data_IF_321217256068
#
_entry.id   IF_321217256068
#
_cell.length_a   1.000
_cell.length_b   1.000
_cell.length_c   1.000
_cell.angle_alpha   90.00
_cell.angle_beta   90.00
_cell.angle_gamma   90.00
#
_symmetry.space_group_name_H-M   'P 1'
#
loop_
_entity.id
_entity.type
_entity.pdbx_description
1 polymer ?
#
# COMPACT_ATOMS: atom_id res chain seq x y z
N UNK A 1 7.97 19.22 21.88
CA UNK A 1 8.47 17.43 21.10
C UNK A 1 7.50 17.82 20.54
N UNK A 2 7.75 17.62 18.94
CA UNK A 2 6.69 17.61 17.78
C UNK A 2 6.92 16.13 17.05
N UNK A 3 6.19 15.36 17.44
CA UNK A 3 6.41 13.77 16.63
C UNK A 3 5.65 14.54 15.12
N UNK A 4 6.79 14.62 13.86
CA UNK A 4 6.37 14.33 13.04
C UNK A 4 6.34 13.32 12.08
N UNK A 5 5.23 12.85 11.91
CA UNK A 5 4.59 11.51 11.60
C UNK A 5 5.22 11.28 9.87
N UNK A 6 6.30 11.47 9.40
CA UNK A 6 7.16 11.23 8.19
C UNK A 6 6.18 10.08 7.49
N UNK A 7 5.45 9.28 7.97
CA UNK A 7 5.59 8.03 7.66
C UNK A 7 3.70 8.35 6.75
N UNK A 8 3.24 9.34 7.27
CA UNK A 8 1.66 9.67 6.51
C UNK A 8 1.79 10.60 5.56
N UNK A 9 2.80 11.85 5.74
CA UNK A 9 3.09 12.54 4.62
C UNK A 9 3.35 11.98 3.48
N UNK A 10 4.44 11.26 3.39
CA UNK A 10 4.84 10.40 2.66
C UNK A 10 3.68 9.59 2.09
N UNK A 11 2.88 8.93 2.68
CA UNK A 11 1.60 8.31 2.08
C UNK A 11 0.95 8.83 1.06
N UNK A 12 0.44 10.42 1.48
CA UNK A 12 -0.17 11.08 0.92
C UNK A 12 0.50 11.64 -0.56
N UNK A 13 1.79 12.25 0.11
CA UNK A 13 2.82 12.44 -1.50
C UNK A 13 2.45 11.17 -2.38
N UNK A 14 2.73 9.86 -2.11
CA UNK A 14 2.74 8.78 -2.82
C UNK A 14 1.50 8.58 -3.34
N UNK A 15 0.21 8.65 -3.22
CA UNK A 15 -1.26 8.84 -3.92
C UNK A 15 -1.19 9.92 -4.64
N UNK A 16 -0.45 11.23 -4.01
CA UNK A 16 -0.82 12.58 -5.40
C UNK A 16 0.30 11.98 -6.69
N UNK A 17 1.59 11.16 -6.24
CA UNK A 17 2.67 11.18 -7.59
C UNK A 17 1.20 10.10 -8.32
N UNK A 18 1.08 9.23 -7.74
CA UNK A 18 -0.22 8.32 -8.33
C UNK A 18 -1.68 8.45 -9.14
N UNK A 19 -1.83 10.61 -8.71
CA UNK A 19 -2.16 10.79 -9.76
C UNK A 19 -3.71 10.83 -9.23
N UNK A 20 -3.63 10.36 -8.12
CA UNK A 20 -5.03 10.00 -7.19
C UNK A 20 -5.18 11.27 -6.67
N UNK A 21 -4.88 11.91 -6.36
CA UNK A 21 -4.56 13.59 -5.75
C UNK A 21 -5.36 14.60 -7.09
N UNK A 22 -4.77 14.46 -8.52
CA UNK A 22 -4.76 15.01 -9.30
C UNK A 22 -5.98 14.02 -10.23
N UNK A 23 -7.15 14.61 -9.62
CA UNK A 23 -8.51 14.64 -10.36
C UNK A 23 -9.66 14.37 -9.09
N UNK A 24 -9.24 13.56 -8.37
CA UNK A 24 -10.21 13.40 -6.95
C UNK A 24 -8.81 13.52 -5.79
N UNK A 25 -9.67 15.57 -5.65
CA UNK A 25 -9.11 15.86 -4.36
C UNK A 25 -9.42 15.42 -3.37
N UNK A 26 -8.75 14.15 -2.59
CA UNK A 26 -8.51 13.53 -1.55
C UNK A 26 -8.04 14.25 -0.40
N UNK A 27 -8.30 15.04 -0.20
CA UNK A 27 -8.79 15.68 1.66
C UNK A 27 -8.63 14.62 2.27
N UNK A 28 -7.57 14.56 2.59
CA UNK A 28 -7.94 13.81 4.26
C UNK A 28 -7.99 14.49 5.75
N UNK A 29 -9.12 14.24 5.95
CA UNK A 29 -8.84 15.00 6.89
C UNK A 29 -7.91 14.42 7.94
N UNK A 30 -7.22 15.20 8.56
CA UNK A 30 -5.89 14.90 9.43
C UNK A 30 -6.77 13.22 10.90
N UNK A 31 -7.85 13.51 10.78
CA UNK A 31 -8.85 12.35 11.96
C UNK A 31 -9.16 11.22 11.54
N UNK A 32 -9.41 11.17 10.00
CA UNK A 32 -10.19 10.05 9.67
C UNK A 32 -9.81 8.89 8.90
N UNK A 33 -9.63 7.63 9.32
CA UNK A 33 -9.43 6.31 9.15
C UNK A 33 -10.80 6.07 7.92
N UNK A 34 -11.08 6.57 7.18
CA UNK A 34 -12.32 6.54 6.56
C UNK A 34 -11.89 5.63 4.81
N UNK A 35 -11.57 4.57 4.80
CA UNK A 35 -11.79 4.36 3.26
C UNK A 35 -12.06 5.26 2.07
N UNK A 36 -11.87 6.15 0.90
CA UNK A 36 -12.87 6.36 -0.29
C UNK A 36 -12.10 5.32 -1.48
N UNK A 37 -13.99 5.15 -2.09
CA UNK A 37 -13.15 4.19 -2.98
C UNK A 37 -12.59 4.74 -3.99
N UNK A 38 -11.71 3.97 -4.42
CA UNK A 38 -10.91 4.63 -6.28
C UNK A 38 -12.04 3.98 -7.50
N UNK A 39 -11.83 4.86 -8.50
CA UNK A 39 -12.45 4.83 -9.42
C UNK A 39 -12.08 3.69 -10.19
N UNK A 40 -10.72 3.65 -10.46
CA UNK A 40 -10.07 2.54 -11.44
C UNK A 40 -8.83 1.96 -9.93
N UNK A 41 -8.59 0.38 -9.73
CA UNK A 41 -8.16 -0.37 -9.41
C UNK A 41 -6.41 -0.03 -9.30
N UNK A 42 -6.03 0.18 -8.07
CA UNK A 42 -4.63 0.60 -8.35
C UNK A 42 -3.91 -0.75 -8.33
N UNK A 43 -2.95 -1.30 -9.66
CA UNK A 43 -2.41 -2.46 -9.54
C UNK A 43 -0.96 -2.20 -8.49
N UNK A 44 -0.65 -3.98 -7.94
CA UNK A 44 0.04 -3.78 -6.98
C UNK A 44 0.46 -4.92 -7.24
N UNK A 45 2.25 -5.37 -6.66
CA UNK A 45 2.51 -6.48 -6.27
C UNK A 45 3.28 -6.58 -5.31
N UNK A 46 2.95 -7.80 -4.45
CA UNK A 46 3.02 -7.84 -2.99
C UNK A 46 4.37 -8.73 -2.75
N UNK A 47 4.75 -9.12 -1.12
CA UNK A 47 5.32 -10.59 -1.42
C UNK A 47 4.74 -10.39 0.66
N UNK A 48 4.43 -11.55 0.95
CA UNK A 48 4.56 -12.15 2.23
C UNK A 48 5.78 -11.85 3.55
N UNK A 49 5.95 -10.50 3.67
CA UNK A 49 7.37 -11.07 4.81
C UNK A 49 7.07 -11.57 5.80
N UNK A 50 7.63 -12.82 5.37
CA UNK A 50 7.69 -13.80 6.99
C UNK A 50 9.20 -13.85 7.35
N UNK A 51 9.23 -14.18 8.73
CA UNK A 51 10.12 -13.80 9.41
C UNK A 51 11.48 -14.86 8.81
N UNK A 52 11.15 -15.89 8.54
CA UNK A 52 12.36 -17.41 7.85
C UNK A 52 12.21 -17.10 5.88
N UNK A 53 11.98 -16.61 5.53
CA UNK A 53 11.53 -16.75 4.21
C UNK A 53 12.46 -15.27 3.77
N UNK A 54 13.26 -15.22 2.69
CA UNK A 54 14.25 -14.60 2.35
C UNK A 54 14.31 -14.15 0.91
N UNK A 55 13.24 -13.25 0.30
CA UNK A 55 12.39 -13.73 -0.44
C UNK A 55 11.54 -14.71 -1.36
N UNK A 56 10.37 -13.90 -0.72
CA UNK A 56 9.01 -14.24 -0.91
C UNK A 56 8.39 -14.52 -2.39
N UNK A 57 7.69 -15.15 -2.82
CA UNK A 57 7.34 -15.05 -4.32
C UNK A 57 6.40 -13.94 -4.63
N UNK A 58 6.79 -12.53 -5.32
CA UNK A 58 5.74 -11.71 -5.82
C UNK A 58 4.35 -12.22 -6.46
N UNK A 59 3.47 -11.45 -5.73
CA UNK A 59 2.08 -12.09 -6.17
C UNK A 59 1.68 -10.92 -6.46
N UNK A 60 0.41 -10.87 -7.50
CA UNK A 60 -0.41 -9.66 -7.85
C UNK A 60 -1.64 -9.20 -6.97
N UNK A 61 -2.02 -7.94 -7.00
CA UNK A 61 -3.22 -7.46 -6.66
C UNK A 61 -3.53 -5.95 -7.28
N UNK A 62 -4.38 -5.76 -6.20
CA UNK A 62 -5.10 -4.36 -6.42
C UNK A 62 -5.46 -3.68 -5.39
N UNK A 63 -5.47 -2.42 -4.99
CA UNK A 63 -6.13 -1.55 -4.26
C UNK A 63 -7.32 -0.80 -4.95
N UNK A 64 -8.34 -0.75 -4.33
CA UNK A 64 -9.80 -0.75 -4.35
C UNK A 64 -10.44 0.10 -3.37
N UNK A 65 -9.86 0.55 -2.20
CA UNK A 65 -10.22 1.82 -1.48
C UNK A 65 -8.92 1.94 -1.05
N UNK A 66 -8.96 3.26 -0.38
CA UNK A 66 -7.49 4.00 0.20
C UNK A 66 -7.95 4.90 0.94
N UNK A 67 -7.02 5.18 2.41
CA UNK A 67 -6.79 5.81 2.95
C UNK A 67 -5.84 6.46 3.96
N UNK A 68 -5.80 7.27 4.47
CA UNK A 68 -3.89 7.86 4.84
C UNK A 68 -3.21 6.76 6.17
N UNK A 69 -4.11 5.90 6.48
CA UNK A 69 -3.73 4.48 7.24
C UNK A 69 -4.02 3.43 6.31
N UNK A 70 -4.69 2.92 5.46
CA UNK A 70 -4.65 1.82 5.03
C UNK A 70 -5.62 1.85 3.78
N UNK A 71 -5.50 0.47 3.26
CA UNK A 71 -6.82 0.14 2.24
C UNK A 71 -7.53 -1.06 2.64
N UNK A 72 -8.49 -1.49 1.14
CA UNK A 72 -9.02 -2.61 0.80
C UNK A 72 -8.37 -3.23 -0.26
N UNK A 73 -7.73 -4.25 -0.26
CA UNK A 73 -7.03 -4.78 -1.61
C UNK A 73 -7.72 -6.29 -1.75
N UNK A 74 -7.83 -6.52 -3.04
CA UNK A 74 -8.23 -7.97 -3.89
C UNK A 74 -6.64 -8.42 -4.36
N UNK A 75 -5.94 -9.45 -3.78
CA UNK A 75 -4.76 -10.08 -3.56
C UNK A 75 -5.02 -11.51 -4.37
N UNK A 76 -4.19 -11.59 -5.48
CA UNK A 76 -3.88 -13.30 -6.43
C UNK A 76 -3.69 -14.21 -5.15
N UNK A 77 -4.22 -15.24 -4.08
CA UNK A 77 -3.58 -15.74 -3.32
C UNK A 77 -4.07 -15.24 -1.92
N UNK A 78 -4.41 -16.52 -1.09
CA UNK A 78 -5.00 -16.79 0.46
C UNK A 78 -3.87 -15.98 0.76
N UNK A 79 -3.96 -14.80 1.50
CA UNK A 79 -2.78 -14.01 2.50
C UNK A 79 -3.46 -14.43 3.92
N UNK A 80 -3.14 -14.97 5.02
CA UNK A 80 -3.53 -14.73 6.63
C UNK A 80 -3.58 -13.67 6.88
N UNK A 81 -4.71 -13.61 8.40
CA UNK A 81 -4.79 -12.51 8.69
C UNK A 81 -3.36 -11.77 9.74
N UNK A 82 -2.92 -11.60 10.02
CA UNK A 82 -1.76 -10.50 10.77
C UNK A 82 -0.59 -10.48 9.92
N UNK A 83 -0.52 -10.82 8.31
CA UNK A 83 1.00 -10.95 8.02
C UNK A 83 1.11 -10.07 7.40
N UNK A 84 2.75 -9.66 7.38
CA UNK A 84 2.78 -8.47 7.12
C UNK A 84 3.29 -8.47 5.82
N UNK A 85 3.10 -7.32 4.70
CA UNK A 85 3.15 -7.25 3.31
C UNK A 85 3.90 -6.06 2.89
N UNK A 86 4.74 -6.37 2.16
CA UNK A 86 5.25 -5.48 1.87
C UNK A 86 4.90 -5.27 -0.09
N UNK A 87 4.53 -4.19 -0.55
CA UNK A 87 3.37 -3.72 -1.70
C UNK A 87 4.54 -3.24 -2.64
N UNK A 88 4.45 -3.19 -3.79
CA UNK A 88 4.63 -2.35 -5.06
C UNK A 88 4.12 -1.99 -5.84
N UNK A 89 3.48 -0.49 -5.75
CA UNK A 89 2.30 0.08 -6.55
C UNK A 89 2.73 0.08 -7.95
N UNK A 90 2.29 -0.21 -9.10
CA UNK A 90 2.16 -0.38 -10.73
C UNK A 90 1.63 1.61 -11.09
N UNK A 91 2.54 1.72 -11.58
CA UNK A 91 1.78 3.06 -12.15
C UNK A 91 1.07 2.81 -13.33
N UNK A 92 0.37 3.78 -13.78
CA UNK A 92 -0.17 3.74 -15.25
C UNK A 92 0.23 3.29 -16.55
N UNK A 93 1.53 3.21 -16.89
CA UNK A 93 2.42 3.43 -17.65
C UNK A 93 2.75 1.56 -17.80
N UNK A 94 2.53 1.09 -16.09
CA UNK A 94 2.61 -0.31 -16.35
C UNK A 94 4.20 -0.89 -15.40
N UNK A 95 5.09 0.24 -15.43
CA UNK A 95 6.32 0.50 -14.28
C UNK A 95 5.56 0.04 -12.74
N UNK A 96 6.73 0.00 -12.05
CA UNK A 96 6.54 -0.30 -10.71
C UNK A 96 7.18 0.83 -10.09
N UNK A 97 6.56 2.15 -9.01
CA UNK A 97 6.87 2.72 -8.81
C UNK A 97 8.08 2.87 -7.68
N UNK A 98 8.43 3.83 -7.74
CA UNK A 98 9.73 4.30 -6.82
C UNK A 98 8.96 3.75 -5.22
N UNK A 99 9.93 3.23 -4.29
CA UNK A 99 10.08 3.24 -2.98
C UNK A 99 8.96 1.66 -2.50
N UNK A 100 8.29 1.09 -1.44
CA UNK A 100 7.82 -0.04 -1.06
C UNK A 100 6.75 0.47 0.14
N UNK A 101 5.97 0.34 0.13
CA UNK A 101 4.65 0.44 0.83
C UNK A 101 4.70 -1.08 1.96
N UNK A 102 3.97 -0.79 3.21
CA UNK A 102 4.59 -1.70 4.07
C UNK A 102 3.55 -1.53 4.52
N UNK A 103 2.52 -2.70 5.15
CA UNK A 103 1.27 -3.15 6.14
C UNK A 103 1.20 -4.34 6.21
N UNK A 104 0.39 -4.50 7.14
CA UNK A 104 -0.22 -5.62 8.12
C UNK A 104 -1.52 -5.94 7.68
N UNK A 105 -2.44 -6.94 7.10
CA UNK A 105 -2.90 -7.35 6.97
C UNK A 105 -4.20 -7.57 8.12
N UNK A 106 -5.33 -7.43 8.43
CA UNK A 106 -6.19 -7.06 9.42
C UNK A 106 -6.82 -8.17 9.09
N UNK A 107 -7.14 -8.89 8.32
CA UNK A 107 -8.30 -9.81 7.62
C UNK A 107 -9.28 -9.48 6.05
N UNK A 108 -10.09 -10.21 6.35
CA UNK A 108 -11.18 -9.88 5.68
C UNK A 108 -11.94 -8.65 5.80
N UNK A 109 -12.65 -8.01 4.57
CA UNK A 109 -13.49 -6.87 4.68
C UNK A 109 -14.82 -7.62 4.99
N UNK A 110 -15.79 -7.15 6.29
CA UNK A 110 -17.05 -7.44 6.07
C UNK A 110 -18.25 -7.22 5.17
N UNK A 111 -18.50 -8.11 4.94
CA UNK A 111 -19.77 -8.10 3.48
C UNK A 111 -18.87 -8.37 2.37
N UNK A 112 -17.95 -8.48 2.26
CA UNK A 112 -16.78 -8.96 0.70
C UNK A 112 -16.04 -10.26 1.12
N UNK A 113 -16.17 -11.54 0.53
CA UNK A 113 -15.31 -12.63 0.99
C UNK A 113 -13.84 -12.39 0.07
N UNK A 114 -14.04 -11.73 -0.89
CA UNK A 114 -12.77 -11.38 -1.71
C UNK A 114 -11.73 -10.43 -1.47
N UNK A 115 -11.69 -9.49 -0.16
CA UNK A 115 -11.10 -8.53 -0.26
C UNK A 115 -10.39 -8.34 1.32
N UNK A 116 -9.49 -8.04 1.76
CA UNK A 116 -8.31 -7.79 2.76
C UNK A 116 -8.53 -6.64 2.99
N UNK A 117 -8.41 -5.99 4.68
CA UNK A 117 -8.28 -4.86 4.59
C UNK A 117 -6.56 -4.98 5.06
N UNK A 118 -6.12 -3.87 4.63
CA UNK A 118 -4.47 -3.58 5.21
C UNK A 118 -4.06 -2.21 5.85
N UNK A 119 -3.69 -2.57 6.97
CA UNK A 119 -3.25 -1.55 7.50
C UNK A 119 -1.46 -0.71 7.17
N UNK A 120 -1.14 0.09 7.03
CA UNK A 120 -0.30 0.46 6.50
C UNK A 120 0.73 0.89 7.79
N UNK A 121 2.25 0.26 7.46
CA UNK A 121 2.65 0.64 9.04
C UNK A 121 4.68 1.07 8.66
N UNK A 122 4.69 1.39 7.27
CA UNK A 122 5.36 2.61 7.10
C UNK A 122 5.66 2.48 5.18
N UNK A 123 6.75 3.68 4.59
CA UNK A 123 6.63 3.29 3.69
C UNK A 123 8.62 3.22 3.63
N UNK A 124 8.92 2.49 2.67
CA UNK A 124 10.30 2.62 2.88
C UNK A 124 10.71 3.07 0.62
N UNK A 125 11.79 4.57 1.00
CA UNK A 125 11.93 4.76 -0.03
C UNK A 125 12.91 3.32 -0.89
N UNK A 126 12.81 3.64 -2.11
CA UNK A 126 13.54 2.93 -3.23
C UNK A 126 15.13 2.64 -2.53
N UNK A 127 15.83 2.13 -1.94
CA UNK A 127 17.23 1.63 -2.08
C UNK A 127 17.52 1.58 -2.95
N UNK A 128 17.72 2.27 -3.88
CA UNK A 128 19.18 2.39 -4.53
C UNK A 128 20.51 2.15 -4.06
N UNK A 129 20.75 1.18 -3.89
CA UNK A 129 22.11 0.30 -3.63
C UNK A 129 22.64 0.57 -4.52
N UNK A 130 23.21 1.38 -5.12
CA UNK A 130 24.33 2.03 -5.77
C UNK A 130 25.43 1.65 -5.54
N UNK A 131 25.94 0.50 -5.32
CA UNK A 131 27.16 -0.09 -5.19
C UNK A 131 28.25 0.45 -6.61
N UNK A 132 28.52 1.78 -6.55
CA UNK A 132 29.63 2.47 -7.12
C UNK A 132 30.94 1.64 -6.47
N UNK A 133 31.52 0.92 -7.45
CA UNK A 133 32.98 0.24 -6.97
C UNK A 133 34.01 1.15 -8.16
#
# INVERSE_FOLDING_TARGET
MEVRTKGIEHLVVLFEALGIGGRHKLSFPEAVDTLVPLKDEIPLRYEVVESSQVGGAMSKGGLTKVSCKGAEAGLEGPVPALSNLKMHLIGSGGEQLPGALHGKVLGPVPGTSARLYIRFTSISPESTASYDI
#
